data_IF_560285157338
#
_entry.id   IF_560285157338
#
_cell.length_a   1.000
_cell.length_b   1.000
_cell.length_c   1.000
_cell.angle_alpha   90.00
_cell.angle_beta   90.00
_cell.angle_gamma   90.00
#
_symmetry.space_group_name_H-M   'P 1'
#
loop_
_entity.id
_entity.type
_entity.pdbx_description
1 polymer ?
#
# COMPACT_ATOMS: atom_id res chain seq x y z
N UNK A 1 12.16 -10.38 35.31
CA UNK A 1 10.97 -9.11 34.96
C UNK A 1 10.87 -9.69 33.41
N UNK A 2 9.74 -9.83 32.74
CA UNK A 2 9.12 -9.93 31.37
C UNK A 2 8.52 -8.06 30.94
N UNK A 3 9.72 -8.36 29.97
CA UNK A 3 9.37 -6.21 29.33
C UNK A 3 8.08 -7.04 28.36
N UNK A 4 6.84 -6.15 28.24
CA UNK A 4 5.95 -6.66 27.28
C UNK A 4 6.92 -6.22 26.27
N UNK A 5 7.19 -6.91 24.96
CA UNK A 5 7.15 -6.12 24.16
C UNK A 5 6.36 -6.58 22.59
N UNK A 6 6.19 -5.98 21.48
CA UNK A 6 5.34 -6.15 21.05
C UNK A 6 6.26 -7.35 19.66
N UNK A 7 5.16 -8.27 19.63
CA UNK A 7 6.09 -9.62 18.71
C UNK A 7 7.29 -8.94 17.87
N UNK A 8 8.17 -9.30 17.57
CA UNK A 8 9.19 -8.82 16.65
C UNK A 8 9.41 -9.51 15.52
N UNK A 9 9.46 -8.51 14.33
CA UNK A 9 9.41 -9.47 12.53
C UNK A 9 10.80 -10.20 13.15
N UNK A 10 10.48 -11.57 12.97
CA UNK A 10 11.75 -12.48 13.21
C UNK A 10 12.05 -12.53 11.11
N UNK A 11 12.88 -13.49 11.69
CA UNK A 11 13.62 -13.63 9.97
C UNK A 11 12.76 -15.06 9.45
N UNK A 12 11.98 -15.53 10.21
CA UNK A 12 11.39 -16.67 9.63
C UNK A 12 9.76 -16.13 9.26
N UNK A 13 9.09 -15.17 9.61
CA UNK A 13 8.15 -14.65 9.10
C UNK A 13 8.55 -13.69 8.00
N UNK A 14 9.43 -13.15 7.86
CA UNK A 14 10.08 -12.23 6.55
C UNK A 14 10.33 -13.31 5.67
N UNK A 15 10.97 -14.65 5.44
CA UNK A 15 10.68 -15.88 4.81
C UNK A 15 9.41 -16.36 3.98
N UNK A 16 8.44 -16.45 5.44
CA UNK A 16 7.19 -16.83 5.07
C UNK A 16 6.37 -15.64 4.17
N UNK A 17 6.52 -14.27 4.35
CA UNK A 17 6.26 -13.20 3.71
C UNK A 17 6.31 -13.29 2.17
N UNK A 18 7.68 -13.41 2.02
CA UNK A 18 8.49 -13.48 0.82
C UNK A 18 8.29 -14.68 0.34
N UNK A 19 8.00 -15.89 0.60
CA UNK A 19 7.18 -16.77 0.29
C UNK A 19 5.69 -16.53 -0.37
N UNK A 20 5.02 -16.16 0.58
CA UNK A 20 3.33 -15.90 -0.32
C UNK A 20 3.43 -14.85 -1.25
N UNK A 21 4.40 -14.01 -1.06
CA UNK A 21 4.46 -12.98 -2.05
C UNK A 21 4.75 -13.20 -3.66
N UNK A 22 5.84 -14.74 -3.37
CA UNK A 22 5.88 -15.41 -4.84
C UNK A 22 4.78 -16.65 -5.07
N UNK A 23 3.64 -16.39 -4.55
CA UNK A 23 2.43 -17.49 -4.87
C UNK A 23 1.79 -17.00 -6.06
N UNK A 24 1.92 -18.40 -7.10
CA UNK A 24 0.77 -18.02 -8.17
C UNK A 24 -0.25 -17.79 -7.96
N UNK A 25 -1.17 -17.47 -6.52
CA UNK A 25 -2.24 -17.23 -6.35
C UNK A 25 -2.38 -15.43 -6.30
N UNK A 26 -2.91 -14.89 -6.94
CA UNK A 26 -2.87 -13.27 -6.36
C UNK A 26 -3.26 -13.27 -5.19
N UNK A 27 -4.72 -13.75 -4.45
CA UNK A 27 -5.40 -13.48 -3.52
C UNK A 27 -4.10 -14.03 -2.23
N UNK A 28 -3.41 -14.86 -2.35
CA UNK A 28 -2.36 -14.86 -1.67
C UNK A 28 -0.73 -14.29 -1.68
N UNK A 29 -0.81 -13.68 -2.85
CA UNK A 29 0.28 -12.64 -2.63
C UNK A 29 -0.42 -11.50 -2.40
N UNK A 30 -1.56 -11.14 -2.34
CA UNK A 30 -2.20 -10.02 -1.86
C UNK A 30 -2.15 -9.95 -0.35
N UNK A 31 -2.23 -11.33 0.07
CA UNK A 31 -1.98 -11.38 1.53
C UNK A 31 -0.75 -10.87 2.29
N UNK A 32 0.54 -11.27 1.35
CA UNK A 32 1.87 -10.51 2.36
C UNK A 32 1.71 -8.90 1.51
N UNK A 33 1.03 -8.64 0.84
CA UNK A 33 0.98 -7.38 0.85
C UNK A 33 0.29 -6.08 1.60
N UNK A 34 -0.38 -7.18 2.20
CA UNK A 34 -1.66 -6.35 3.08
C UNK A 34 -1.11 -6.63 4.73
N UNK A 35 0.16 -7.39 4.94
CA UNK A 35 0.54 -7.52 6.16
C UNK A 35 0.99 -6.48 6.87
N UNK A 36 1.04 -6.44 7.77
CA UNK A 36 1.80 -5.02 8.96
C UNK A 36 3.35 -5.09 8.88
N UNK A 37 4.01 -6.76 8.97
CA UNK A 37 4.98 -7.00 9.12
C UNK A 37 5.86 -6.82 7.99
N UNK A 38 5.14 -6.49 6.80
CA UNK A 38 5.75 -6.92 5.29
C UNK A 38 7.17 -5.64 5.13
N UNK A 39 7.87 -6.45 4.93
CA UNK A 39 9.56 -5.28 5.04
C UNK A 39 9.10 -4.47 3.87
N UNK A 40 9.82 -3.35 3.87
CA UNK A 40 9.33 -2.39 2.55
C UNK A 40 9.34 -2.58 1.18
N UNK A 41 11.03 -3.31 1.52
CA UNK A 41 11.53 -4.03 0.31
C UNK A 41 10.68 -4.95 -0.62
N UNK A 42 9.86 -5.99 0.26
CA UNK A 42 8.99 -6.76 -0.04
C UNK A 42 7.53 -6.12 -0.54
N UNK A 43 7.59 -4.50 0.11
CA UNK A 43 6.26 -4.20 -0.22
C UNK A 43 6.54 -3.18 -1.83
N UNK A 44 7.78 -3.02 -1.97
CA UNK A 44 8.19 -2.14 -3.25
C UNK A 44 8.08 -2.82 -4.24
N UNK A 45 8.57 -4.39 -4.23
CA UNK A 45 8.52 -5.44 -5.06
C UNK A 45 7.33 -5.77 -5.44
N UNK A 46 6.43 -5.69 -4.41
CA UNK A 46 4.71 -6.46 -5.13
C UNK A 46 3.82 -5.00 -5.53
N UNK A 47 4.92 -3.63 -5.39
CA UNK A 47 4.23 -2.71 -6.24
C UNK A 47 4.43 -2.64 -7.52
N UNK A 48 5.33 -3.67 -7.99
CA UNK A 48 5.15 -3.80 -9.57
C UNK A 48 4.30 -5.21 -9.93
N UNK A 49 3.45 -5.93 -9.03
CA UNK A 49 2.71 -6.73 -9.11
C UNK A 49 1.69 -6.94 -10.65
N UNK A 50 1.72 -7.84 -11.18
CA UNK A 50 1.08 -7.48 -12.82
C UNK A 50 -0.75 -7.33 -12.22
N UNK A 51 -0.70 -8.26 -10.72
CA UNK A 51 -2.29 -7.88 -10.61
C UNK A 51 -3.01 -7.08 -9.92
N UNK A 52 -3.74 -6.43 -10.20
CA UNK A 52 -4.27 -4.99 -10.04
C UNK A 52 -4.80 -5.51 -8.20
N UNK A 53 -5.40 -6.31 -8.10
CA UNK A 53 -5.61 -6.49 -6.01
C UNK A 53 -4.64 -6.48 -5.46
N UNK A 54 -3.62 -7.20 -5.66
CA UNK A 54 -2.40 -7.07 -5.14
C UNK A 54 -1.87 -5.51 -4.50
N UNK A 55 -2.04 -4.87 -6.30
CA UNK A 55 -1.20 -3.36 -5.64
C UNK A 55 -2.53 -2.54 -4.53
N UNK A 56 -3.88 -3.13 -4.82
CA UNK A 56 -4.53 -2.19 -4.25
C UNK A 56 -4.35 -2.76 -2.57
N UNK A 57 -3.94 -3.71 -2.31
CA UNK A 57 -4.11 -4.40 -1.05
C UNK A 57 -2.98 -3.53 -0.47
N UNK A 58 -1.60 -3.51 -1.55
CA UNK A 58 -0.57 -2.25 -0.83
C UNK A 58 -1.44 -0.89 -1.03
N UNK A 59 -2.14 -0.42 -1.68
CA UNK A 59 -2.40 0.94 -1.29
C UNK A 59 -3.17 1.07 -0.07
N UNK A 60 -4.09 0.12 0.75
CA UNK A 60 -4.87 -0.34 1.37
C UNK A 60 -4.07 -0.52 2.65
N UNK A 61 -2.99 -1.10 2.90
CA UNK A 61 -1.99 -1.38 3.71
C UNK A 61 -2.19 -0.21 5.13
N UNK A 62 -2.14 -0.42 5.92
CA UNK A 62 -2.07 1.15 6.65
C UNK A 62 -0.92 1.26 7.42
N UNK A 63 -0.21 0.12 6.82
CA UNK A 63 1.69 0.41 7.61
C UNK A 63 1.85 0.95 5.91
N UNK A 64 1.79 1.50 5.03
CA UNK A 64 2.50 1.49 3.54
C UNK A 64 3.13 3.20 4.28
N UNK A 65 4.38 3.00 3.61
CA UNK A 65 5.04 4.73 4.17
C UNK A 65 5.13 5.71 2.73
N UNK A 66 5.15 6.55 2.91
CA UNK A 66 4.68 7.57 2.25
C UNK A 66 5.83 7.07 0.99
N UNK A 67 6.92 7.00 0.55
CA UNK A 67 7.46 6.48 -0.49
C UNK A 67 6.98 5.65 -1.35
N UNK A 68 6.06 4.41 -0.43
CA UNK A 68 5.18 3.25 -1.37
C UNK A 68 4.03 4.37 -1.86
N UNK A 69 3.61 4.97 -1.17
CA UNK A 69 2.24 5.61 -1.32
C UNK A 69 2.28 6.64 -2.59
N UNK A 70 3.66 7.29 -2.47
CA UNK A 70 3.83 8.48 -3.85
C UNK A 70 4.19 7.32 -4.69
N UNK A 71 4.74 6.39 -5.22
CA UNK A 71 4.79 5.68 -6.15
C UNK A 71 3.65 4.73 -6.47
N UNK A 72 2.75 4.46 -6.00
CA UNK A 72 1.13 4.01 -5.76
C UNK A 72 0.32 4.96 -6.35
N UNK A 73 0.94 5.83 -5.77
CA UNK A 73 -0.10 7.74 -6.54
C UNK A 73 0.24 7.47 -8.17
N UNK A 74 1.41 6.59 -9.07
CA UNK A 74 1.28 7.26 -10.61
C UNK A 74 1.19 5.53 -10.49
N UNK A 75 -0.10 4.53 -9.96
CA UNK A 75 -0.61 3.73 -10.83
C UNK A 75 -1.34 3.43 -12.02
N UNK A 76 -0.76 2.64 -13.18
CA UNK A 76 -1.67 2.90 -14.29
C UNK A 76 -3.37 2.38 -13.86
N UNK A 77 -4.03 2.65 -13.11
CA UNK A 77 -4.72 1.84 -12.53
C UNK A 77 -5.42 2.37 -11.45
N UNK A 78 -6.55 3.50 -11.77
CA UNK A 78 -7.58 4.18 -11.32
C UNK A 78 -7.74 4.14 -10.37
N UNK A 79 -8.25 2.96 -9.74
CA UNK A 79 -8.95 2.15 -8.28
C UNK A 79 -7.59 2.01 -6.92
N UNK A 80 -6.41 1.57 -7.79
CA UNK A 80 -5.22 1.83 -7.13
C UNK A 80 -4.66 3.32 -6.25
N UNK A 81 -5.35 4.24 -7.46
CA UNK A 81 -4.88 5.69 -6.69
C UNK A 81 -5.93 6.07 -6.11
N UNK A 82 -7.21 5.54 -6.47
CA UNK A 82 -8.17 6.37 -5.11
C UNK A 82 -7.86 5.57 -3.38
N UNK A 83 -7.43 4.69 -3.28
CA UNK A 83 -7.12 3.90 -2.39
C UNK A 83 -5.71 4.86 -1.69
N UNK A 84 -4.90 5.22 -2.81
CA UNK A 84 -3.61 5.81 -2.26
C UNK A 84 -3.90 7.40 -1.67
N UNK A 85 -5.35 7.84 -2.14
CA UNK A 85 -6.12 9.45 -2.33
C UNK A 85 -6.47 9.12 -0.71
N UNK A 86 -7.13 8.52 -0.37
CA UNK A 86 -7.54 8.05 0.98
C UNK A 86 -6.71 7.88 2.26
N UNK A 87 -5.77 7.44 2.30
CA UNK A 87 -4.61 6.80 2.73
C UNK A 87 -3.71 7.57 3.40
N UNK A 88 -3.96 8.32 4.92
CA UNK A 88 -3.37 8.75 5.98
C UNK A 88 -1.95 9.20 5.92
N UNK A 89 -1.10 7.98 5.51
CA UNK A 89 0.44 8.69 5.23
C UNK A 89 0.90 8.95 3.63
N UNK A 90 -0.23 9.04 2.92
CA UNK A 90 -0.11 9.62 1.40
C UNK A 90 0.68 11.30 1.29
N UNK A 91 1.78 11.61 0.72
CA UNK A 91 2.50 12.43 1.30
C UNK A 91 2.03 13.77 -0.11
N UNK A 92 2.17 15.12 1.14
CA UNK A 92 1.74 16.56 0.21
C UNK A 92 2.44 16.45 -1.20
N UNK A 93 3.18 15.95 -1.93
CA UNK A 93 3.65 15.94 -3.35
C UNK A 93 2.43 14.74 -4.01
N UNK A 94 2.64 13.62 -3.27
CA UNK A 94 1.46 12.64 -4.08
C UNK A 94 0.09 13.04 -3.85
N UNK A 95 -0.39 13.80 -3.13
CA UNK A 95 -1.94 14.43 -3.57
C UNK A 95 -2.17 15.86 -3.98
N UNK A 96 -1.04 16.21 -3.83
CA UNK A 96 -0.52 17.68 -5.35
C UNK A 96 -0.90 17.02 -6.63
N UNK A 97 -0.26 15.86 -7.13
CA UNK A 97 -0.91 15.28 -8.38
C UNK A 97 -2.40 14.73 -8.07
N UNK A 98 -2.56 13.50 -7.22
CA UNK A 98 -3.88 13.31 -6.97
C UNK A 98 -4.94 14.08 -7.13
N UNK A 99 -4.47 15.76 -7.03
CA UNK A 99 -5.60 16.57 -7.16
C UNK A 99 -5.97 16.84 -8.45
N UNK A 100 -5.28 16.83 -9.83
CA UNK A 100 -4.72 17.24 -10.60
C UNK A 100 -4.85 15.52 -11.85
N UNK A 101 -5.49 14.32 -10.51
CA UNK A 101 -5.78 12.41 -11.86
C UNK A 101 -6.85 13.08 -13.11
N UNK A 102 -6.44 12.77 -14.02
CA UNK A 102 -7.29 12.04 -14.99
C UNK A 102 -8.55 11.82 -14.71
N UNK A 103 -8.25 11.04 -13.64
CA UNK A 103 -9.95 10.05 -13.32
C UNK A 103 -10.64 11.05 -12.11
N UNK A 104 -12.20 11.45 -12.64
CA UNK A 104 -12.74 12.23 -11.25
C UNK A 104 -13.04 11.49 -10.35
N UNK A 105 -13.00 10.18 -10.44
CA UNK A 105 -13.37 9.51 -9.12
C UNK A 105 -12.27 9.85 -7.89
N UNK A 106 -10.96 9.56 -8.32
CA UNK A 106 -9.53 10.11 -7.71
C UNK A 106 -9.15 11.19 -7.09
N UNK A 107 -9.76 12.07 -7.64
CA UNK A 107 -9.98 14.10 -7.23
C UNK A 107 -10.92 14.17 -6.71
N UNK A 108 -12.48 13.64 -6.75
CA UNK A 108 -13.88 13.49 -5.98
C UNK A 108 -13.26 12.92 -4.19
N UNK A 109 -12.57 11.97 -4.22
CA UNK A 109 -11.76 10.92 -2.64
C UNK A 109 -11.20 11.61 -2.56
N UNK A 110 -10.36 11.90 -3.15
CA UNK A 110 -9.44 13.48 -2.62
C UNK A 110 -10.05 14.33 -1.59
N UNK A 111 -10.79 15.09 -2.54
CA UNK A 111 -11.70 16.25 -1.78
C UNK A 111 -11.87 15.79 -0.75
N UNK A 112 -13.13 14.74 -0.71
CA UNK A 112 -13.76 14.68 0.35
C UNK A 112 -12.64 14.32 2.17
N UNK A 113 -11.41 13.66 1.32
CA UNK A 113 -10.81 13.52 2.56
C UNK A 113 -10.01 14.79 3.15
N UNK A 114 -9.47 15.47 2.29
CA UNK A 114 -9.00 16.55 2.38
C UNK A 114 -10.38 17.84 3.01
N UNK A 115 -11.42 17.54 2.98
CA UNK A 115 -12.20 18.32 3.36
C UNK A 115 -13.05 18.28 4.74
N UNK A 116 -12.77 17.37 5.24
CA UNK A 116 -13.53 16.73 6.29
C UNK A 116 -11.96 17.06 7.38
N UNK A 117 -10.95 17.68 7.46
CA UNK A 117 -10.05 18.31 8.44
C UNK A 117 -10.60 19.64 8.87
#
# INVERSE_FOLDING_TARGET
MSTFRSPEVTGSTVRRLAALARDPRPGIRASAAAHRHAPAELLHALAEDEDTRVRVALARNAWAGPDLLDRLAGDAVAVVRRWVAVHPNTPAQARDRLAQDEDPQVRAVLAMVTSSR
#
